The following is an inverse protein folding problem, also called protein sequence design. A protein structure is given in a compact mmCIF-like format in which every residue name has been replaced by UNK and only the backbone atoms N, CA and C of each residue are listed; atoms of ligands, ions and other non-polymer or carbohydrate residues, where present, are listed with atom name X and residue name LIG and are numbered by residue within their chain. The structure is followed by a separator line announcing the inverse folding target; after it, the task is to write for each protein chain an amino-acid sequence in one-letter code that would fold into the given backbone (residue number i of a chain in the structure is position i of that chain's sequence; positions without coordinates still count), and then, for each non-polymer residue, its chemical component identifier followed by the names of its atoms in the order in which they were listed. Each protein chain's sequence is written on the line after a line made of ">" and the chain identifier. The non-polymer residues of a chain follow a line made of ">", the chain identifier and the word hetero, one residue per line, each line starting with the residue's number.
data_IF_698706684736
#
_entry.id   IF_698706684736
#
_cell.length_a   1.000
_cell.length_b   1.000
_cell.length_c   1.000
_cell.angle_alpha   90.00
_cell.angle_beta   90.00
_cell.angle_gamma   90.00
#
_symmetry.space_group_name_H-M   'P 1'
#
loop_
_entity.id
_entity.type
_entity.pdbx_description
1 polymer ?
#
# COMPACT_ATOMS: atom_id res chain seq x y z
N UNK A 1 0.42 -40.67 20.31
CA UNK A 1 1.01 -40.18 18.92
C UNK A 1 0.76 -38.69 19.68
N UNK A 2 2.52 -38.26 19.22
CA UNK A 2 3.10 -37.11 19.48
C UNK A 2 3.06 -36.50 18.33
N UNK A 3 2.33 -35.58 17.77
CA UNK A 3 2.36 -34.60 16.91
C UNK A 3 3.48 -33.47 17.54
N UNK A 4 4.74 -33.94 16.93
CA UNK A 4 5.69 -32.62 17.19
C UNK A 4 4.92 -31.24 15.77
N UNK A 5 4.53 -30.35 16.95
CA UNK A 5 4.50 -29.13 16.26
C UNK A 5 5.70 -28.90 15.63
N UNK A 6 5.82 -28.66 14.14
CA UNK A 6 7.00 -28.07 13.37
C UNK A 6 7.09 -26.85 14.47
N UNK A 7 8.13 -25.83 14.44
CA UNK A 7 8.50 -24.54 14.36
C UNK A 7 8.98 -24.04 13.34
N UNK A 8 7.35 -22.98 13.06
CA UNK A 8 7.42 -22.31 11.85
C UNK A 8 8.59 -21.20 12.10
N UNK A 9 9.15 -21.78 11.07
CA UNK A 9 10.38 -20.65 10.47
C UNK A 9 10.02 -19.45 10.33
N UNK A 10 9.82 -18.26 10.49
CA UNK A 10 9.59 -16.96 10.52
C UNK A 10 11.03 -15.89 10.03
N UNK A 11 10.39 -16.08 8.35
CA UNK A 11 11.35 -14.75 7.57
C UNK A 11 11.21 -13.80 7.65
N UNK A 12 11.89 -12.61 7.92
CA UNK A 12 11.16 -11.06 7.87
C UNK A 12 11.99 -10.41 6.50
N UNK A 13 10.82 -9.95 5.49
CA UNK A 13 11.50 -10.16 4.32
C UNK A 13 11.52 -8.06 4.61
N UNK A 14 12.61 -7.59 3.43
CA UNK A 14 12.41 -5.70 4.09
C UNK A 14 11.88 -5.45 2.30
N UNK A 15 11.23 -4.43 2.53
CA UNK A 15 10.62 -3.64 1.28
C UNK A 15 12.11 -3.18 0.76
N UNK A 16 11.97 -2.83 -0.89
CA UNK A 16 12.44 -2.42 -1.44
C UNK A 16 12.72 -1.16 -2.02
N UNK A 17 12.61 -0.42 -1.48
CA UNK A 17 12.25 1.16 -1.77
C UNK A 17 12.71 1.60 -3.24
N UNK A 18 13.73 0.90 -4.16
CA UNK A 18 14.46 1.14 -5.23
C UNK A 18 12.98 0.43 -6.24
N UNK A 19 12.45 -0.62 -6.04
CA UNK A 19 11.73 -1.62 -6.63
C UNK A 19 9.89 -1.54 -6.20
N UNK A 20 10.03 -0.45 -5.70
CA UNK A 20 8.49 0.18 -4.67
C UNK A 20 7.74 1.28 -5.28
N UNK A 21 6.46 1.31 -5.33
CA UNK A 21 5.89 2.77 -5.56
C UNK A 21 4.72 2.45 -5.49
N UNK A 22 4.39 3.87 -5.46
CA UNK A 22 2.79 3.66 -5.08
C UNK A 22 1.96 4.93 -5.97
N UNK A 23 0.64 4.83 -6.39
CA UNK A 23 -0.23 5.67 -7.58
C UNK A 23 -1.11 5.69 -6.49
N UNK A 24 -1.59 6.60 -6.62
CA UNK A 24 -2.74 7.33 -5.97
C UNK A 24 -3.54 8.60 -7.03
N UNK A 25 -4.77 7.55 -7.14
CA UNK A 25 -5.43 8.21 -8.37
C UNK A 25 -7.11 8.23 -8.34
N UNK A 26 -7.87 9.58 -8.65
CA UNK A 26 -9.40 9.36 -8.42
C UNK A 26 -9.41 8.99 -10.28
N UNK A 27 -11.00 8.85 -10.21
CA UNK A 27 -11.89 8.75 -11.60
C UNK A 27 -10.97 9.57 -12.83
N UNK A 28 -10.63 9.53 -13.72
CA UNK A 28 -9.75 9.87 -14.48
C UNK A 28 -8.73 11.54 -14.66
N UNK A 29 -8.63 10.99 -13.06
CA UNK A 29 -7.29 12.00 -12.80
C UNK A 29 -6.32 11.31 -12.09
N UNK A 30 -4.67 11.51 -12.00
CA UNK A 30 -3.42 10.96 -11.12
C UNK A 30 -3.72 12.57 -10.20
N UNK A 31 -4.00 12.04 -9.12
CA UNK A 31 -3.31 12.68 -7.51
C UNK A 31 -1.86 12.61 -7.65
N UNK A 32 -1.15 11.48 -7.52
CA UNK A 32 0.16 11.78 -7.04
C UNK A 32 0.98 10.36 -7.48
N UNK A 33 1.69 10.02 -8.00
CA UNK A 33 2.96 8.84 -7.77
C UNK A 33 4.04 9.24 -7.17
N UNK A 34 4.39 7.70 -6.06
CA UNK A 34 5.17 8.17 -5.14
C UNK A 34 6.15 7.09 -5.23
N UNK A 35 7.65 7.46 -6.11
CA UNK A 35 8.55 6.66 -6.23
C UNK A 35 9.14 6.35 -4.51
N UNK A 36 9.60 4.81 -4.54
CA UNK A 36 9.84 4.27 -2.89
C UNK A 36 10.69 5.04 -2.43
N UNK A 37 12.13 5.06 -3.36
CA UNK A 37 13.38 6.02 -2.69
C UNK A 37 13.01 7.25 -2.17
N UNK A 38 12.16 8.20 -3.10
CA UNK A 38 12.13 9.67 -3.29
C UNK A 38 11.00 9.78 -1.80
N UNK A 39 9.76 9.16 -1.46
CA UNK A 39 9.01 8.94 -0.43
C UNK A 39 9.38 8.16 0.98
N UNK A 40 10.37 7.74 1.10
CA UNK A 40 10.99 6.62 2.27
C UNK A 40 10.43 5.67 2.55
N UNK A 41 9.41 4.70 1.40
CA UNK A 41 8.59 3.41 1.30
C UNK A 41 9.62 2.93 1.84
N UNK A 42 8.95 2.41 3.43
CA UNK A 42 9.48 1.29 4.21
C UNK A 42 8.80 0.71 4.55
N UNK A 43 8.79 -1.13 5.15
CA UNK A 43 7.80 -1.73 5.23
C UNK A 43 8.56 -3.11 5.28
N UNK A 44 7.97 -4.25 5.36
CA UNK A 44 8.15 -5.56 5.92
C UNK A 44 6.96 -6.52 5.62
N UNK A 45 7.63 -7.64 5.03
CA UNK A 45 6.31 -8.88 4.98
C UNK A 45 7.34 -9.67 6.18
N UNK A 46 6.51 -10.78 6.50
CA UNK A 46 7.07 -11.61 7.52
C UNK A 46 6.22 -13.79 7.16
N UNK A 47 6.74 -13.97 6.57
CA UNK A 47 6.29 -15.49 5.86
C UNK A 47 6.49 -16.75 7.17
N UNK A 48 5.76 -17.32 7.34
CA UNK A 48 6.23 -18.95 7.91
C UNK A 48 5.90 -20.06 6.40
N UNK A 49 7.89 -20.27 6.90
CA UNK A 49 8.05 -21.47 6.15
C UNK A 49 7.59 -21.27 4.54
N UNK A 50 8.22 -19.76 4.02
CA UNK A 50 7.75 -19.05 2.78
C UNK A 50 6.42 -19.38 2.42
N UNK A 51 6.06 -19.26 2.80
CA UNK A 51 4.45 -19.69 2.78
C UNK A 51 3.83 -18.24 3.05
N UNK A 52 3.13 -17.53 1.56
CA UNK A 52 2.44 -16.23 1.42
C UNK A 52 0.97 -16.48 2.47
N UNK A 53 0.28 -17.59 2.89
CA UNK A 53 -0.78 -17.77 3.48
C UNK A 53 -0.76 -17.47 4.74
N UNK A 54 -0.55 -17.37 5.62
CA UNK A 54 0.42 -16.87 7.06
C UNK A 54 0.95 -15.01 7.05
N UNK A 55 1.01 -14.48 6.00
CA UNK A 55 2.06 -13.36 5.51
C UNK A 55 1.31 -12.21 6.60
N UNK A 56 2.33 -11.21 7.55
CA UNK A 56 2.07 -10.53 8.23
C UNK A 56 2.69 -8.65 6.94
N UNK A 57 1.96 -8.16 6.56
CA UNK A 57 2.66 -6.91 5.89
C UNK A 57 2.72 -6.33 6.70
N UNK A 58 3.32 -5.15 6.89
CA UNK A 58 3.22 -3.83 7.25
C UNK A 58 3.94 -2.95 6.34
N UNK A 59 3.84 -1.41 6.45
CA UNK A 59 4.31 -0.76 5.20
C UNK A 59 4.19 0.87 5.17
N UNK A 60 4.78 2.00 5.35
CA UNK A 60 4.72 3.15 5.54
C UNK A 60 5.63 3.44 4.67
N UNK A 61 4.55 4.93 4.03
CA UNK A 61 5.52 6.09 3.01
C UNK A 61 4.78 7.43 3.47
N UNK A 62 6.66 7.84 3.49
CA UNK A 62 6.55 9.63 3.60
C UNK A 62 5.84 9.96 2.34
N UNK A 63 4.98 10.67 2.39
CA UNK A 63 4.05 11.65 1.58
C UNK A 63 4.50 13.00 1.45
N UNK A 64 5.23 13.30 2.23
CA UNK A 64 5.89 14.88 2.06
C UNK A 64 7.20 14.87 0.83
N UNK A 65 6.90 14.94 -0.13
CA UNK A 65 7.58 15.16 -1.22
C UNK A 65 8.05 16.77 -0.65
N UNK A 66 9.73 15.74 -1.19
CA UNK A 66 11.01 17.11 -0.41
C UNK A 66 11.56 17.40 -1.82
N UNK A 67 11.22 16.19 -3.11
CA UNK A 67 12.75 15.98 -3.72
C UNK A 67 12.46 15.58 -5.39
N UNK A 68 10.86 15.27 -5.88
CA UNK A 68 10.55 14.56 -7.01
C UNK A 68 10.98 15.52 -8.48
N UNK A 69 12.19 14.87 -8.59
CA UNK A 69 12.27 15.97 -10.10
C UNK A 69 11.70 15.04 -11.25
N UNK A 70 10.28 14.35 -11.06
CA UNK A 70 9.59 14.29 -11.96
C UNK A 70 8.56 15.09 -11.95
N UNK A 71 8.55 16.23 -12.57
CA UNK A 71 7.97 17.85 -12.71
C UNK A 71 6.56 17.14 -13.91
N UNK A 72 6.79 16.07 -14.84
CA UNK A 72 5.23 16.28 -15.58
C UNK A 72 3.81 15.22 -14.85
N UNK A 73 4.22 14.59 -13.49
CA UNK A 73 3.34 14.33 -12.77
C UNK A 73 2.96 14.69 -11.28
N UNK A 74 4.09 15.85 -11.26
CA UNK A 74 4.14 15.68 -9.51
C UNK A 74 2.98 17.00 -9.54
N UNK A 75 1.83 16.81 -8.85
CA UNK A 75 1.27 18.01 -8.29
C UNK A 75 1.54 18.17 -6.82
N UNK A 76 2.47 18.15 -6.32
CA UNK A 76 2.67 18.85 -4.87
C UNK A 76 1.51 19.36 -4.14
N UNK A 77 0.65 20.54 -4.44
CA UNK A 77 0.45 20.84 -4.24
C UNK A 77 -1.38 20.24 -4.38
N UNK A 78 -1.57 18.98 -5.33
CA UNK A 78 -2.83 18.51 -4.90
C UNK A 78 -2.40 17.24 -3.90
N UNK A 79 -1.44 17.10 -3.83
CA UNK A 79 -1.43 15.74 -2.67
C UNK A 79 -1.74 16.97 -1.19
N UNK A 80 -1.23 18.03 -0.74
CA UNK A 80 -1.15 18.84 0.51
C UNK A 80 -2.89 19.04 0.51
N UNK A 81 -3.31 19.37 -0.89
CA UNK A 81 -4.94 19.84 -0.46
C UNK A 81 -5.90 18.61 -0.56
N UNK A 82 -5.37 17.43 -0.35
CA UNK A 82 -6.59 16.31 0.13
C UNK A 82 -5.63 15.60 1.43
N UNK A 83 -4.32 15.55 1.93
CA UNK A 83 -3.74 14.61 2.67
C UNK A 83 -3.39 15.63 3.75
N UNK A 84 -3.16 16.69 3.40
CA UNK A 84 -2.22 17.97 4.69
C UNK A 84 -0.80 17.26 4.96
N UNK A 85 0.12 16.98 4.03
CA UNK A 85 0.72 16.06 4.14
C UNK A 85 2.43 16.90 5.04
N UNK A 86 2.01 18.14 4.99
CA UNK A 86 2.31 18.86 5.80
C UNK A 86 2.22 18.56 7.85
N UNK A 87 0.88 18.34 7.83
CA UNK A 87 0.69 18.23 9.41
C UNK A 87 0.52 16.65 9.51
N UNK A 88 0.42 15.61 8.28
CA UNK A 88 0.85 14.16 8.93
C UNK A 88 1.26 13.53 7.03
N UNK A 89 3.02 13.66 7.43
CA UNK A 89 3.48 13.64 6.52
C UNK A 89 3.38 11.85 6.45
N UNK A 90 2.93 11.09 6.83
CA UNK A 90 2.54 9.19 6.68
C UNK A 90 1.54 8.60 6.62
N UNK A 91 1.87 8.18 5.22
CA UNK A 91 0.58 7.33 5.13
C UNK A 91 1.12 5.78 5.61
N UNK A 92 0.19 4.78 6.54
CA UNK A 92 0.69 3.52 7.00
C UNK A 92 -0.26 2.76 6.40
N UNK A 93 -0.19 1.41 6.55
CA UNK A 93 -0.96 0.48 5.98
C UNK A 93 -0.38 -1.26 7.48
N UNK A 94 -1.20 -1.82 8.03
CA UNK A 94 -0.72 -2.73 8.72
C UNK A 94 -2.00 -4.30 8.72
N UNK A 95 -1.74 -5.32 7.78
CA UNK A 95 -2.43 -6.32 7.87
C UNK A 95 -3.11 -6.76 9.32
N UNK A 96 -4.16 -7.40 9.15
CA UNK A 96 -4.89 -7.94 9.86
C UNK A 96 -5.21 -9.53 9.82
N UNK A 97 -5.82 -10.58 8.59
CA UNK A 97 -5.57 -11.42 8.02
C UNK A 97 -4.99 -11.28 5.82
N UNK A 98 -4.92 -12.50 5.92
CA UNK A 98 -4.45 -12.74 4.76
C UNK A 98 -5.77 -14.10 4.35
N UNK A 99 -6.17 -13.85 3.18
CA UNK A 99 -7.10 -14.86 2.60
C UNK A 99 -7.09 -15.24 1.62
N UNK A 100 -6.38 -16.46 0.80
CA UNK A 100 -5.94 -17.18 -0.76
C UNK A 100 -7.20 -17.23 -0.98
N UNK A 101 -7.93 -17.03 -1.92
CA UNK A 101 -9.02 -16.94 -2.87
C UNK A 101 -8.99 -17.87 -3.85
N UNK A 102 -7.61 -17.78 -5.14
CA UNK A 102 -6.67 -18.86 -5.54
C UNK A 102 -5.34 -18.58 -5.88
N UNK A 103 -5.10 -19.09 -6.88
CA UNK A 103 -3.65 -19.26 -6.96
C UNK A 103 -3.32 -17.79 -7.03
N UNK A 104 -3.80 -16.70 -7.83
CA UNK A 104 -3.25 -15.28 -8.50
C UNK A 104 -3.77 -14.45 -7.77
N UNK A 105 -5.13 -14.50 -7.07
CA UNK A 105 -6.34 -13.40 -6.00
C UNK A 105 -5.98 -13.98 -4.84
N UNK A 106 -4.93 -12.72 -4.15
CA UNK A 106 -5.62 -13.16 -2.53
C UNK A 106 -6.18 -11.52 -2.00
N UNK A 107 -6.55 -11.95 -1.16
CA UNK A 107 -6.82 -10.37 -0.38
C UNK A 107 -6.22 -10.33 1.17
N UNK A 108 -6.10 -9.30 1.25
CA UNK A 108 -5.21 -8.54 1.99
C UNK A 108 -6.26 -7.27 2.80
N UNK A 109 -6.97 -8.07 4.56
CA UNK A 109 -7.24 -6.99 5.03
C UNK A 109 -6.33 -6.63 5.79
N UNK A 110 -6.63 -4.79 5.98
CA UNK A 110 -5.86 -4.66 6.84
C UNK A 110 -6.47 -2.88 7.75
N UNK A 111 -5.18 -2.53 8.51
CA UNK A 111 -5.89 -1.24 9.20
C UNK A 111 -4.84 0.01 8.42
N UNK A 112 -5.50 0.81 7.39
CA UNK A 112 -4.90 1.65 6.15
C UNK A 112 -5.01 2.70 7.05
N UNK A 113 -4.24 3.78 7.99
CA UNK A 113 -4.02 4.93 8.16
C UNK A 113 -4.03 5.90 7.24
N UNK A 114 -4.59 7.46 7.22
CA UNK A 114 -4.28 8.39 6.61
C UNK A 114 -4.60 9.65 7.25
N UNK A 115 -4.15 10.53 7.39
CA UNK A 115 -3.73 11.23 8.12
C UNK A 115 -3.91 11.08 9.82
N UNK A 116 -4.80 10.92 10.70
CA UNK A 116 -5.00 10.81 11.98
C UNK A 116 -6.32 9.86 11.56
N UNK A 117 -6.62 8.91 10.78
CA UNK A 117 -7.76 8.70 10.57
C UNK A 117 -7.32 6.95 10.52
N UNK A 118 -7.71 5.76 10.98
CA UNK A 118 -7.48 4.68 10.65
C UNK A 118 -8.58 3.93 10.10
N UNK A 119 -8.60 3.15 9.05
CA UNK A 119 -9.94 2.28 8.44
C UNK A 119 -9.45 1.31 8.31
N UNK A 120 -10.35 0.18 8.19
CA UNK A 120 -10.12 -1.54 7.32
C UNK A 120 -10.84 -1.08 6.29
N UNK A 121 -9.20 -1.85 5.58
CA UNK A 121 -9.97 -1.67 4.09
C UNK A 121 -9.34 -3.44 3.84
N UNK A 122 -9.67 -3.89 2.42
CA UNK A 122 -9.63 -4.90 1.43
C UNK A 122 -8.88 -4.70 0.64
N UNK A 123 -7.33 -4.97 0.20
CA UNK A 123 -6.50 -4.51 -0.62
C UNK A 123 -6.78 -6.44 -1.61
N UNK A 124 -6.77 -5.82 -3.14
CA UNK A 124 -6.43 -6.65 -4.01
C UNK A 124 -5.01 -7.27 -4.27
N UNK A 125 -4.59 -8.47 -3.95
CA UNK A 125 -3.22 -8.65 -3.65
C UNK A 125 -2.98 -10.08 -4.99
N UNK A 126 -2.01 -9.17 -6.00
CA UNK A 126 -0.94 -10.24 -7.07
C UNK A 126 0.00 -10.28 -6.87
N UNK A 127 0.61 -11.40 -6.97
CA UNK A 127 1.66 -11.61 -7.48
C UNK A 127 2.56 -11.73 -8.66
N UNK A 128 3.26 -10.62 -8.10
CA UNK A 128 3.97 -10.13 -9.97
C UNK A 128 5.54 -11.12 -9.76
N UNK A 129 6.11 -11.38 -9.41
CA UNK A 129 7.32 -12.01 -8.84
C UNK A 129 7.52 -12.68 -7.81
N UNK A 130 7.77 -14.05 -8.30
CA UNK A 130 8.18 -15.06 -7.10
C UNK A 130 9.78 -15.58 -7.26
N UNK A 131 10.81 -15.18 -6.85
CA UNK A 131 12.60 -15.87 -7.01
C UNK A 131 13.26 -16.08 -5.74
N UNK A 132 13.14 -17.38 -5.61
CA UNK A 132 14.29 -17.43 -4.76
C UNK A 132 15.68 -18.27 -5.02
N UNK A 133 16.28 -17.68 -6.29
CA UNK A 133 17.38 -18.29 -6.39
C UNK A 133 18.08 -17.73 -5.31
N UNK A 134 19.39 -18.56 -5.18
CA UNK A 134 20.31 -18.45 -4.35
C UNK A 134 20.95 -17.45 -3.96
N UNK A 135 20.58 -16.94 -2.90
CA UNK A 135 21.78 -15.79 -2.39
C UNK A 135 21.05 -14.48 -2.51
N UNK A 136 19.67 -14.22 -3.04
CA UNK A 136 19.00 -12.48 -3.87
C UNK A 136 17.60 -13.16 -3.44
N UNK A 137 17.01 -13.44 -2.78
CA UNK A 137 15.50 -13.92 -3.00
C UNK A 137 14.53 -12.93 -2.48
N UNK A 138 13.81 -12.78 -3.70
CA UNK A 138 13.01 -11.56 -3.91
C UNK A 138 11.38 -12.04 -4.33
N UNK A 139 10.50 -11.02 -3.79
CA UNK A 139 9.13 -11.49 -4.04
C UNK A 139 8.56 -10.29 -4.26
N UNK A 140 7.20 -10.08 -5.21
CA UNK A 140 6.90 -8.66 -6.03
C UNK A 140 4.94 -8.83 -5.83
N UNK A 141 4.23 -7.91 -5.59
CA UNK A 141 3.08 -7.81 -5.45
C UNK A 141 2.83 -6.38 -6.12
N UNK A 142 1.54 -6.77 -6.23
CA UNK A 142 0.60 -5.41 -6.91
C UNK A 142 -0.65 -5.39 -6.01
N UNK A 143 -0.81 -4.20 -4.93
CA UNK A 143 -1.74 -4.18 -4.38
C UNK A 143 -2.69 -3.05 -4.36
N UNK A 144 -3.94 -3.74 -4.58
CA UNK A 144 -4.50 -2.69 -5.21
C UNK A 144 -5.76 -2.33 -4.10
N UNK A 145 -6.62 -0.97 -4.14
CA UNK A 145 -7.72 -0.70 -3.50
C UNK A 145 -8.48 0.66 -3.53
N UNK A 146 -9.74 0.63 -3.03
CA UNK A 146 -10.41 1.58 -3.79
C UNK A 146 -11.18 2.13 -2.48
N UNK A 147 -11.05 3.09 -2.19
CA UNK A 147 -11.53 3.86 -0.61
C UNK A 147 -12.00 4.87 -1.29
N UNK A 148 -13.37 5.24 0.01
CA UNK A 148 -14.06 6.28 -0.25
C UNK A 148 -13.35 7.48 0.28
N UNK A 149 -12.78 8.65 0.23
CA UNK A 149 -12.18 10.17 0.53
C UNK A 149 -12.57 10.33 1.71
N UNK A 150 -14.15 10.50 2.08
CA UNK A 150 -14.99 10.70 3.34
C UNK A 150 -14.48 10.12 4.61
N UNK A 151 -14.15 8.61 4.31
CA UNK A 151 -13.98 8.24 5.55
C UNK A 151 -12.87 8.83 5.94
N UNK A 152 -12.01 9.07 5.51
CA UNK A 152 -10.69 9.53 5.61
C UNK A 152 -10.39 11.16 6.05
N UNK A 153 -11.55 12.20 5.78
CA UNK A 153 -11.61 13.08 6.12
C UNK A 153 -10.69 14.15 4.55
N UNK A 154 -10.53 13.39 3.96
CA UNK A 154 -10.01 13.95 1.98
C UNK A 154 -10.72 14.51 1.36
N UNK A 155 -11.79 15.46 1.72
CA UNK A 155 -12.56 16.63 0.78
C UNK A 155 -11.78 17.60 0.87
N UNK A 156 -12.08 17.91 -0.97
CA UNK A 156 -11.59 19.23 -1.28
C UNK A 156 -12.67 20.23 -1.23
N UNK A 157 -12.48 21.43 -0.74
CA UNK A 157 -13.21 22.53 -0.98
C UNK A 157 -14.29 22.34 -2.49
N UNK A 158 -13.26 21.86 -3.51
CA UNK A 158 -13.69 22.06 -4.77
C UNK A 158 -14.91 20.98 -4.90
N UNK A 159 -14.96 20.20 -4.70
CA UNK A 159 -16.16 19.01 -5.09
C UNK A 159 -17.07 19.44 -4.51
N UNK A 160 -17.65 20.53 -4.87
CA UNK A 160 -19.34 21.28 -5.42
C UNK A 160 -19.97 19.90 -5.99
N UNK A 161 -20.69 19.60 -5.18
CA UNK A 161 -21.83 18.83 -5.44
C UNK A 161 -22.73 19.20 -6.24
N UNK A 162 -22.87 19.13 -8.13
CA UNK A 162 -23.53 19.18 -9.08
C UNK A 162 -24.67 17.45 -8.59
N UNK A 163 -26.03 18.05 -8.06
CA UNK A 163 -27.65 17.30 -7.83
C UNK A 163 -26.85 16.16 -7.12
N UNK A 164 -26.18 16.91 -5.88
CA UNK A 164 -26.58 15.90 -4.69
C UNK A 164 -26.24 14.28 -4.39
N UNK A 165 -25.78 13.79 -5.47
CA UNK A 165 -24.99 12.91 -5.41
C UNK A 165 -23.63 12.63 -5.28
N UNK A 166 -22.59 12.07 -4.34
CA UNK A 166 -21.65 11.78 -3.82
C UNK A 166 -21.66 9.96 -3.57
N UNK A 167 -21.64 9.19 -3.99
CA UNK A 167 -21.48 7.64 -3.93
C UNK A 167 -20.21 7.05 -4.02
N UNK A 168 -19.88 6.48 -2.81
CA UNK A 168 -19.02 5.09 -3.64
C UNK A 168 -17.25 5.94 -3.16
N UNK A 169 -16.53 4.49 -3.56
CA UNK A 169 -14.90 5.07 -3.70
C UNK A 169 -14.94 5.81 -4.54
N UNK A 170 -13.61 6.75 -4.34
CA UNK A 170 -13.37 7.65 -5.23
C UNK A 170 -11.64 7.91 -5.55
N UNK A 171 -11.05 7.08 -3.92
CA UNK A 171 -9.43 7.82 -4.42
C UNK A 171 -9.60 5.64 -4.66
N UNK A 172 -8.29 5.47 -5.85
CA UNK A 172 -7.78 4.59 -6.07
C UNK A 172 -6.23 4.37 -5.48
N UNK A 173 -6.36 3.25 -4.89
CA UNK A 173 -4.54 2.92 -4.28
C UNK A 173 -3.95 2.17 -5.12
N UNK A 174 -2.83 1.94 -5.52
CA UNK A 174 -2.34 1.22 -6.61
C UNK A 174 -0.61 1.24 -5.93
N UNK A 175 -0.18 -0.11 -5.19
CA UNK A 175 1.20 0.08 -4.76
C UNK A 175 1.74 -1.61 -5.06
N UNK A 176 2.71 -0.97 -5.94
CA UNK A 176 3.82 -1.92 -6.04
C UNK A 176 5.24 -2.58 -5.22
N UNK A 177 4.73 -3.18 -4.87
CA UNK A 177 6.04 -3.25 -3.57
C UNK A 177 6.91 -5.03 -3.77
N UNK A 178 8.06 -4.47 -4.02
CA UNK A 178 8.93 -5.21 -4.01
C UNK A 178 9.90 -6.03 -2.55
N UNK A 179 9.43 -7.25 -1.99
CA UNK A 179 10.81 -7.50 -0.94
C UNK A 179 11.87 -8.33 -0.91
N UNK A 180 13.16 -8.44 -0.16
CA UNK A 180 13.97 -8.97 -0.36
C UNK A 180 14.53 -9.46 1.30
N UNK A 181 15.43 -10.55 1.01
CA UNK A 181 16.05 -10.84 2.53
C UNK A 181 17.59 -10.47 2.25
#
# INVERSE_FOLDING_TARGET
>A
MNTTKEKSMKTKWKINSKQSDVLIRMKHSIIAYLGGTINNFQGHANFNNNEIEDATIAFSLDVKNRESKLEQFSNYLKLNDFFDVNQYPTISFKSTSFQKINKNINFLKGDLTIKNITRSVELDVELIKNDYSDGDKKIAFELTTDINRKDFGLAPNAFHTHNGLTTGQDIKLVANVEFSI
#
